data_IF_392713103896
#
_entry.id   IF_392713103896
#
_cell.length_a   1.000
_cell.length_b   1.000
_cell.length_c   1.000
_cell.angle_alpha   90.00
_cell.angle_beta   90.00
_cell.angle_gamma   90.00
#
_symmetry.space_group_name_H-M   'P 1'
#
loop_
_entity.id
_entity.type
_entity.pdbx_description
1 polymer ?
#
# COMPACT_ATOMS: atom_id res chain seq x y z
N UNK A 1 -4.26 -52.32 7.75
CA UNK A 1 -5.59 -51.46 7.58
C UNK A 1 -4.76 -50.28 7.31
N UNK A 2 -4.41 -49.84 5.93
CA UNK A 2 -3.81 -48.12 6.50
C UNK A 2 -4.80 -46.82 6.56
N UNK A 3 -4.45 -46.14 7.68
CA UNK A 3 -5.36 -44.95 7.55
C UNK A 3 -4.95 -43.78 6.72
N UNK A 4 -5.36 -43.74 5.70
CA UNK A 4 -4.65 -42.77 4.60
C UNK A 4 -5.93 -41.81 5.09
N UNK A 5 -5.23 -40.70 6.53
CA UNK A 5 -5.48 -39.15 6.21
C UNK A 5 -6.08 -38.51 4.83
N UNK A 6 -7.18 -38.54 4.99
CA UNK A 6 -7.65 -37.21 3.70
C UNK A 6 -6.91 -35.83 3.91
N UNK A 7 -6.07 -35.28 3.38
CA UNK A 7 -5.81 -34.15 4.01
C UNK A 7 -6.99 -33.15 3.17
N UNK A 8 -7.14 -32.55 4.52
CA UNK A 8 -8.27 -31.33 4.03
C UNK A 8 -8.07 -30.39 3.15
N UNK A 9 -8.56 -29.80 2.42
CA UNK A 9 -7.64 -29.14 0.87
C UNK A 9 -7.92 -27.57 1.98
N UNK A 10 -6.55 -26.72 2.02
CA UNK A 10 -6.59 -25.63 2.82
C UNK A 10 -7.55 -24.93 2.41
N UNK A 11 -8.37 -24.60 3.51
CA UNK A 11 -9.41 -23.48 3.40
C UNK A 11 -8.59 -22.25 3.04
N UNK A 12 -9.51 -21.72 1.99
CA UNK A 12 -8.90 -20.35 1.08
C UNK A 12 -9.40 -19.45 1.78
N UNK A 13 -7.81 -18.97 2.37
CA UNK A 13 -8.64 -17.53 3.90
C UNK A 13 -9.33 -16.42 2.60
N UNK A 14 -10.47 -16.09 3.27
CA UNK A 14 -11.68 -15.11 2.57
C UNK A 14 -9.84 -13.86 2.56
N UNK A 15 -9.32 -13.49 3.08
CA UNK A 15 -8.18 -12.85 2.82
C UNK A 15 -7.50 -12.63 2.17
N UNK A 16 -7.04 -13.87 1.10
CA UNK A 16 -6.35 -14.13 0.41
C UNK A 16 -7.47 -13.80 -1.03
N UNK A 17 -8.76 -14.50 -1.16
CA UNK A 17 -9.35 -14.10 -1.99
C UNK A 17 -9.19 -12.64 -1.99
N UNK A 18 -9.32 -11.70 -1.11
CA UNK A 18 -9.97 -10.13 -1.02
C UNK A 18 -8.21 -9.55 -1.72
N UNK A 19 -7.13 -9.96 -1.29
CA UNK A 19 -5.73 -9.49 -2.05
C UNK A 19 -5.60 -9.96 -3.68
N UNK A 20 -5.96 -10.87 -3.91
CA UNK A 20 -6.01 -11.63 -5.31
C UNK A 20 -6.94 -10.64 -5.91
N UNK A 21 -8.24 -10.06 -5.41
CA UNK A 21 -9.08 -9.35 -6.09
C UNK A 21 -8.54 -7.49 -6.39
N UNK A 22 -8.04 -7.48 -5.41
CA UNK A 22 -7.28 -5.90 -5.21
C UNK A 22 -5.69 -6.00 -6.02
N UNK A 23 -5.06 -6.91 -6.14
CA UNK A 23 -4.40 -7.24 -6.93
C UNK A 23 -4.57 -7.32 -8.86
N UNK A 24 -5.61 -8.22 -9.31
CA UNK A 24 -6.53 -8.14 -10.26
C UNK A 24 -6.63 -6.87 -10.60
N UNK A 25 -7.48 -6.08 -9.41
CA UNK A 25 -8.38 -4.70 -9.96
C UNK A 25 -6.74 -3.60 -10.44
N UNK A 26 -5.58 -3.91 -9.64
CA UNK A 26 -4.92 -2.93 -9.75
C UNK A 26 -3.84 -2.86 -10.91
N UNK A 27 -3.74 -4.09 -11.73
CA UNK A 27 -3.21 -4.92 -12.80
C UNK A 27 -3.94 -4.12 -13.99
N UNK A 28 -5.29 -4.23 -13.88
CA UNK A 28 -6.14 -3.52 -14.67
C UNK A 28 -5.50 -1.83 -15.33
N UNK A 29 -4.96 -1.25 -14.52
CA UNK A 29 -4.36 0.17 -14.79
C UNK A 29 -2.85 0.56 -14.91
N UNK A 30 -2.72 -0.45 -13.66
CA UNK A 30 -0.84 -0.33 -13.75
C UNK A 30 -0.08 -0.29 -14.62
N UNK A 31 0.77 0.41 -14.34
CA UNK A 31 2.09 0.15 -15.65
C UNK A 31 3.10 -1.16 -15.96
N UNK A 32 2.64 -1.96 -16.80
CA UNK A 32 3.27 -3.19 -17.01
C UNK A 32 5.07 -3.37 -16.31
N UNK A 33 5.74 -2.27 -16.88
CA UNK A 33 6.78 -2.24 -17.02
C UNK A 33 7.07 -1.99 -15.57
N UNK A 34 6.54 -2.07 -14.34
CA UNK A 34 6.96 -2.12 -13.09
C UNK A 34 6.37 -3.24 -12.40
N UNK A 35 5.53 -4.18 -12.85
CA UNK A 35 5.18 -5.83 -12.26
C UNK A 35 5.91 -6.36 -11.67
N UNK A 36 7.20 -6.51 -12.05
CA UNK A 36 8.65 -7.23 -11.16
C UNK A 36 8.24 -6.17 -9.66
N UNK A 37 8.56 -4.86 -9.71
CA UNK A 37 8.77 -4.45 -8.73
C UNK A 37 7.46 -4.02 -7.62
N UNK A 38 6.24 -4.04 -7.98
CA UNK A 38 5.04 -4.76 -7.72
C UNK A 38 5.30 -5.78 -7.01
N UNK A 39 5.11 -7.02 -7.36
CA UNK A 39 5.46 -8.40 -6.83
C UNK A 39 6.18 -8.14 -5.48
N UNK A 40 7.92 -7.89 -6.12
CA UNK A 40 9.00 -7.79 -4.90
C UNK A 40 8.68 -7.28 -3.85
N UNK A 41 8.52 -5.64 -3.91
CA UNK A 41 8.40 -4.89 -2.62
C UNK A 41 6.98 -4.91 -2.10
N UNK A 42 6.01 -5.80 -2.75
CA UNK A 42 4.30 -5.27 -1.67
C UNK A 42 3.52 -6.87 -1.72
N UNK A 43 3.40 -7.29 -3.11
CA UNK A 43 2.89 -8.37 -3.47
C UNK A 43 3.63 -9.88 -2.37
N UNK A 44 4.78 -9.90 -2.19
CA UNK A 44 5.31 -10.95 -1.79
C UNK A 44 5.38 -11.21 -0.05
N UNK A 45 4.83 -9.81 0.52
CA UNK A 45 4.32 -9.70 2.10
C UNK A 45 3.12 -10.32 2.36
N UNK A 46 2.35 -10.83 1.03
CA UNK A 46 1.16 -11.42 1.07
C UNK A 46 1.63 -12.94 2.34
N UNK A 47 2.76 -13.33 2.19
CA UNK A 47 3.29 -14.20 2.71
C UNK A 47 3.75 -14.28 4.36
N UNK A 48 3.67 -12.88 4.24
CA UNK A 48 4.25 -12.71 6.15
C UNK A 48 2.85 -12.39 6.40
N UNK A 49 2.63 -13.10 7.43
CA UNK A 49 1.19 -12.73 8.44
C UNK A 49 0.89 -11.54 9.19
N UNK A 50 1.85 -11.01 9.55
CA UNK A 50 1.69 -9.91 10.34
C UNK A 50 1.65 -8.27 9.21
N UNK A 51 1.75 -8.61 8.36
CA UNK A 51 2.00 -7.64 6.97
C UNK A 51 0.41 -7.86 6.13
N UNK A 52 -0.52 -8.87 6.16
CA UNK A 52 -1.31 -8.71 5.34
C UNK A 52 -2.60 -7.91 5.94
N UNK A 53 -2.94 -7.49 6.91
CA UNK A 53 -4.01 -6.21 6.92
C UNK A 53 -2.97 -5.30 6.31
N UNK A 54 -2.08 -4.56 6.85
CA UNK A 54 -1.19 -3.54 6.17
C UNK A 54 -1.18 -3.18 4.93
N UNK A 55 -1.24 -5.01 4.62
CA UNK A 55 -1.29 -4.73 2.98
C UNK A 55 -2.81 -4.34 1.78
N UNK A 56 -3.24 -5.47 2.81
CA UNK A 56 -5.18 -5.37 2.39
C UNK A 56 -5.64 -3.85 2.19
N UNK A 57 -5.02 -3.01 3.48
CA UNK A 57 -5.49 -1.75 3.23
C UNK A 57 -4.78 -0.43 2.16
N UNK A 58 -3.30 -0.66 2.25
CA UNK A 58 -2.35 -0.26 1.37
C UNK A 58 -3.02 -0.51 -0.47
N UNK A 59 -3.17 -1.22 -0.49
CA UNK A 59 -3.84 -2.02 -1.85
C UNK A 59 -5.34 -1.82 -2.22
N UNK A 60 -5.99 -1.99 -1.42
CA UNK A 60 -7.58 -0.95 -1.17
C UNK A 60 -7.61 0.04 -1.29
N UNK A 61 -6.54 1.44 -1.14
CA UNK A 61 -6.24 2.81 -1.32
C UNK A 61 -6.03 2.95 -2.28
N UNK A 62 -4.68 2.29 -2.87
CA UNK A 62 -4.38 1.93 -4.11
C UNK A 62 -5.36 1.95 -5.49
N UNK A 63 -6.05 0.98 -4.99
CA UNK A 63 -6.61 0.22 -6.13
C UNK A 63 -8.27 1.42 -6.27
N UNK A 64 -8.34 2.44 -5.55
CA UNK A 64 -9.19 3.02 -5.96
C UNK A 64 -8.23 5.01 -6.89
N UNK A 65 -7.79 3.98 -7.36
CA UNK A 65 -7.09 5.27 -8.84
C UNK A 65 -7.68 6.42 -9.14
N UNK A 66 -9.34 6.45 -9.28
CA UNK A 66 -9.77 7.72 -9.87
C UNK A 66 -9.55 9.10 -9.01
N UNK A 67 -9.64 8.61 -7.74
CA UNK A 67 -9.62 9.35 -6.42
C UNK A 67 -8.46 10.56 -6.09
N UNK A 68 -7.31 9.59 -7.37
CA UNK A 68 -6.14 10.38 -7.40
C UNK A 68 -5.87 11.42 -8.17
N UNK A 69 -7.30 11.39 -9.29
CA UNK A 69 -7.61 12.67 -10.13
C UNK A 69 -8.44 13.87 -9.62
N UNK A 70 -9.17 13.17 -8.67
CA UNK A 70 -10.37 14.50 -8.28
C UNK A 70 -10.45 14.44 -6.97
N UNK A 71 -9.30 13.99 -6.24
CA UNK A 71 -8.91 14.40 -4.84
C UNK A 71 -7.65 14.25 -4.43
N UNK A 72 -6.75 14.67 -5.18
CA UNK A 72 -5.31 14.53 -4.94
C UNK A 72 -4.37 14.46 -3.93
N UNK A 73 -4.35 15.49 -3.38
CA UNK A 73 -4.35 16.04 -1.86
C UNK A 73 -4.74 15.20 -1.13
N UNK A 74 -6.34 15.02 -0.52
CA UNK A 74 -6.72 13.36 0.10
C UNK A 74 -6.10 12.64 0.06
N UNK A 75 -6.41 11.81 -1.15
CA UNK A 75 -5.91 10.80 -1.46
C UNK A 75 -4.00 10.59 -1.52
N UNK A 76 -3.24 11.46 -1.75
CA UNK A 76 -1.61 11.06 -1.48
C UNK A 76 -1.28 11.29 -0.04
N UNK A 77 -2.01 12.14 0.48
CA UNK A 77 -2.03 11.79 2.02
C UNK A 77 -2.45 10.57 3.10
N UNK A 78 -3.34 10.40 2.71
CA UNK A 78 -3.94 8.86 2.72
C UNK A 78 -3.06 7.65 2.74
N UNK A 79 -2.37 8.24 1.14
CA UNK A 79 -1.30 7.26 0.96
C UNK A 79 0.09 6.90 1.74
N UNK A 80 0.04 8.10 2.07
CA UNK A 80 1.42 8.29 2.57
C UNK A 80 1.15 7.31 3.82
N UNK A 81 -0.18 7.72 4.78
CA UNK A 81 -0.41 7.41 6.10
C UNK A 81 -0.37 5.62 6.01
N UNK A 82 -0.77 5.10 5.05
CA UNK A 82 -1.19 4.10 4.99
C UNK A 82 0.51 3.02 4.88
N UNK A 83 1.12 3.94 4.01
CA UNK A 83 2.32 3.58 3.54
C UNK A 83 3.60 3.11 5.07
N UNK A 84 3.38 4.16 5.64
CA UNK A 84 3.93 4.91 6.90
C UNK A 84 3.44 3.30 7.72
N UNK A 85 1.73 2.95 7.99
CA UNK A 85 1.30 1.89 8.85
C UNK A 85 1.73 0.72 8.30
N UNK A 86 1.90 0.89 6.77
CA UNK A 86 2.86 -0.73 6.04
C UNK A 86 4.19 -1.20 6.74
N UNK A 87 5.29 -0.24 6.45
CA UNK A 87 6.03 0.08 7.36
C UNK A 87 6.66 -0.36 8.74
N UNK A 88 5.86 0.83 9.21
CA UNK A 88 6.19 0.75 10.76
C UNK A 88 4.58 0.01 11.84
N UNK A 89 5.08 -1.32 11.39
CA UNK A 89 3.94 -2.22 12.42
C UNK A 89 3.63 -1.73 13.58
N UNK A 90 4.71 -1.36 14.37
CA UNK A 90 4.63 -0.79 16.08
C UNK A 90 4.50 0.80 15.93
N UNK A 91 4.02 1.36 14.64
CA UNK A 91 3.85 2.51 15.15
C UNK A 91 4.92 3.38 15.69
N UNK A 92 6.07 3.48 15.54
CA UNK A 92 7.03 3.79 16.46
C UNK A 92 7.81 4.74 15.73
N UNK A 93 7.37 5.45 14.70
CA UNK A 93 7.76 6.82 13.86
C UNK A 93 6.31 7.75 14.42
N UNK A 94 6.38 8.73 14.72
CA UNK A 94 5.86 9.90 14.84
C UNK A 94 5.52 10.63 13.64
N UNK A 95 4.06 11.29 12.90
CA UNK A 95 3.95 12.12 11.76
C UNK A 95 5.42 12.65 11.04
N UNK A 96 5.95 13.43 12.36
CA UNK A 96 6.73 14.58 11.95
C UNK A 96 8.28 13.57 11.84
N UNK A 97 8.47 12.76 12.19
CA UNK A 97 9.55 12.22 12.03
C UNK A 97 9.47 10.97 10.79
N UNK A 98 8.45 10.30 10.60
CA UNK A 98 8.16 9.84 9.16
C UNK A 98 8.11 11.16 7.57
N UNK A 99 7.80 11.96 7.97
CA UNK A 99 7.84 13.02 7.21
C UNK A 99 9.20 13.48 6.48
N UNK A 100 10.02 12.94 7.95
CA UNK A 100 11.85 13.08 7.82
C UNK A 100 12.72 11.73 7.36
N UNK A 101 11.95 10.82 7.01
CA UNK A 101 12.48 9.63 6.60
C UNK A 101 12.39 9.69 5.13
N UNK A 102 13.97 9.71 4.95
CA UNK A 102 14.40 9.82 3.27
C UNK A 102 13.97 8.19 2.08
N UNK A 103 13.71 7.23 3.66
CA UNK A 103 13.63 5.64 2.64
C UNK A 103 12.01 5.79 3.16
N UNK A 104 10.94 6.65 3.28
CA UNK A 104 10.13 6.14 3.62
C UNK A 104 9.71 6.79 2.29
N UNK A 105 9.91 8.17 2.32
CA UNK A 105 9.84 9.22 1.34
C UNK A 105 9.61 8.47 -0.58
N UNK A 106 10.63 7.95 -0.49
CA UNK A 106 11.75 7.41 -1.50
C UNK A 106 10.67 6.10 -1.55
N UNK A 107 9.64 5.37 -0.83
CA UNK A 107 9.30 3.99 -1.08
C UNK A 107 7.65 4.69 -1.56
N UNK A 108 7.06 5.73 -1.12
CA UNK A 108 6.50 6.52 -0.84
C UNK A 108 6.31 6.96 -2.59
N UNK A 109 6.86 7.67 -3.03
CA UNK A 109 6.91 7.70 -4.63
C UNK A 109 7.32 6.89 -5.45
N UNK A 110 7.81 5.78 -5.19
CA UNK A 110 7.64 4.49 -5.48
C UNK A 110 6.34 3.76 -5.68
N UNK A 111 5.47 4.44 -4.92
CA UNK A 111 4.14 4.18 -5.08
C UNK A 111 3.45 4.72 -6.00
N UNK A 112 3.65 6.25 -6.99
CA UNK A 112 3.14 6.59 -7.63
C UNK A 112 3.62 5.78 -8.70
N UNK A 113 4.82 5.91 -8.88
CA UNK A 113 5.95 5.14 -10.17
C UNK A 113 5.02 4.25 -10.88
N UNK A 114 5.38 2.94 -9.56
CA UNK A 114 5.22 1.27 -9.65
C UNK A 114 3.27 1.14 -9.89
N UNK A 115 2.76 1.53 -9.78
CA UNK A 115 1.28 1.98 -9.68
C UNK A 115 0.45 2.28 -10.13
N UNK A 116 1.15 3.91 -10.90
CA UNK A 116 0.39 4.55 -11.62
C UNK A 116 1.49 4.94 -12.39
N UNK A 117 2.46 4.72 -12.93
CA UNK A 117 3.64 5.54 -14.11
C UNK A 117 3.77 6.60 -13.75
N UNK A 118 3.21 7.46 -12.72
CA UNK A 118 3.49 8.83 -12.82
C UNK A 118 4.48 9.63 -11.75
N UNK A 119 4.67 10.50 -11.50
CA UNK A 119 5.57 11.10 -11.08
C UNK A 119 5.07 11.39 -9.54
N UNK A 120 4.94 11.35 -8.15
CA UNK A 120 4.41 11.57 -7.04
C UNK A 120 4.53 13.51 -6.93
N UNK A 121 3.77 13.52 -5.11
CA UNK A 121 4.42 14.78 -4.84
C UNK A 121 5.28 15.08 -4.57
N UNK A 122 6.03 16.23 -4.85
CA UNK A 122 7.06 16.26 -3.63
C UNK A 122 6.79 16.30 -2.23
N UNK A 123 8.05 16.16 -1.41
CA UNK A 123 8.17 16.49 -0.02
C UNK A 123 7.51 17.64 0.35
N UNK A 124 7.51 18.29 0.12
CA UNK A 124 7.22 20.01 0.17
C UNK A 124 5.67 20.11 0.38
N UNK A 125 5.13 19.55 -1.18
CA UNK A 125 3.48 19.74 -1.23
C UNK A 125 3.06 18.56 -0.16
N UNK A 126 3.74 17.14 0.31
CA UNK A 126 3.61 16.49 0.94
C UNK A 126 3.51 16.70 2.47
N UNK A 127 4.09 17.80 2.73
CA UNK A 127 4.08 18.45 4.09
C UNK A 127 3.24 19.55 4.54
N UNK A 128 2.73 20.43 3.19
CA UNK A 128 2.20 21.63 3.22
C UNK A 128 0.40 20.24 3.51
N UNK A 129 0.45 19.51 2.73
CA UNK A 129 -0.75 18.91 3.13
C UNK A 129 -0.93 18.28 4.24
N UNK A 130 -0.15 17.58 5.09
CA UNK A 130 -0.48 16.90 6.01
C UNK A 130 -0.41 18.13 7.02
N UNK A 131 0.57 19.30 7.06
CA UNK A 131 0.17 20.19 8.23
C UNK A 131 -1.15 21.08 8.07
N UNK A 132 -1.88 21.13 6.59
CA UNK A 132 -3.13 21.82 6.62
C UNK A 132 -4.47 20.82 7.58
N UNK A 133 -3.86 19.30 8.23
CA UNK A 133 -4.74 18.65 8.86
C UNK A 133 -4.14 19.04 10.20
N UNK A 134 -3.16 19.92 10.93
CA UNK A 134 -2.85 19.73 12.38
C UNK A 134 -3.30 21.13 12.51
N UNK A 135 -3.85 22.40 11.06
CA UNK A 135 -3.98 23.53 11.92
C UNK A 135 -5.48 23.73 11.61
N UNK A 136 -6.60 22.78 11.71
CA UNK A 136 -7.65 22.74 11.68
C UNK A 136 -8.55 23.98 12.06
N UNK A 137 -9.53 24.55 11.83
CA UNK A 137 -10.15 25.48 12.57
C UNK A 137 -10.84 25.27 13.76
#
# INVERSE_FOLDING_TARGET
MGFFTRKKPPVVDSTDLRLDSLIKSIEKFAPRRYRSEREVYYYNYRMLRQYTAPLLELLELISKYKRLRDEKAIFSRELFLRLKGFYDLKDRLSLAEALEDRNLYRRYIDLFLFFYGREGPSIGELKNWLLDLLDGP
#
